data_IF_439078246823
#
_entry.id   IF_439078246823
#
_cell.length_a   1.000
_cell.length_b   1.000
_cell.length_c   1.000
_cell.angle_alpha   90.00
_cell.angle_beta   90.00
_cell.angle_gamma   90.00
#
_symmetry.space_group_name_H-M   'P 1'
#
loop_
_entity.id
_entity.type
_entity.pdbx_description
1 polymer ?
#
# COMPACT_ATOMS: atom_id res chain seq x y z
N UNK A 1 -4.87 -28.02 -19.91
CA UNK A 1 -3.37 -27.41 -18.76
C UNK A 1 -3.33 -28.08 -17.66
N UNK A 2 -2.06 -28.50 -16.94
CA UNK A 2 -1.79 -29.32 -16.29
C UNK A 2 -2.07 -28.26 -14.47
N UNK A 3 -2.57 -29.08 -13.90
CA UNK A 3 -3.13 -28.80 -12.51
C UNK A 3 -1.53 -27.49 -11.78
N UNK A 4 -0.47 -28.19 -12.15
CA UNK A 4 0.93 -27.82 -11.49
C UNK A 4 1.08 -26.13 -11.89
N UNK A 5 1.02 -26.47 -13.42
CA UNK A 5 1.07 -25.08 -14.02
C UNK A 5 0.35 -23.71 -14.26
N UNK A 6 -1.12 -24.54 -13.40
CA UNK A 6 -1.90 -23.26 -13.21
C UNK A 6 -1.14 -22.61 -11.98
N UNK A 7 -1.08 -23.08 -10.87
CA UNK A 7 -0.64 -23.40 -9.77
C UNK A 7 0.41 -22.46 -9.55
N UNK A 8 1.37 -22.27 -10.31
CA UNK A 8 2.72 -21.58 -10.78
C UNK A 8 2.56 -20.59 -11.33
N UNK A 9 1.17 -19.97 -11.77
CA UNK A 9 0.78 -18.99 -12.91
C UNK A 9 0.09 -17.87 -12.31
N UNK A 10 -0.99 -18.77 -10.93
CA UNK A 10 -1.39 -17.68 -9.90
C UNK A 10 -0.56 -17.74 -8.96
N UNK A 11 0.12 -18.00 -8.43
CA UNK A 11 1.20 -17.37 -7.77
C UNK A 11 2.01 -16.48 -8.01
N UNK A 12 2.96 -16.20 -9.36
CA UNK A 12 3.29 -15.60 -9.96
C UNK A 12 3.06 -13.92 -9.82
N UNK A 13 1.10 -14.11 -10.26
CA UNK A 13 0.22 -12.86 -10.51
C UNK A 13 0.04 -12.32 -9.16
N UNK A 14 0.07 -13.54 -8.18
CA UNK A 14 -0.24 -13.09 -6.81
C UNK A 14 0.69 -12.43 -5.89
N UNK A 15 1.78 -12.68 -6.45
CA UNK A 15 3.26 -12.09 -5.88
C UNK A 15 3.56 -10.87 -6.36
N UNK A 16 3.42 -10.19 -7.73
CA UNK A 16 3.42 -9.48 -8.20
C UNK A 16 2.50 -8.06 -7.84
N UNK A 17 1.40 -8.64 -7.85
CA UNK A 17 0.30 -7.74 -6.86
C UNK A 17 0.73 -7.58 -5.37
N UNK A 18 1.17 -8.10 -5.07
CA UNK A 18 1.47 -7.85 -3.09
C UNK A 18 2.88 -6.81 -3.26
N UNK A 19 3.98 -6.76 -4.66
CA UNK A 19 4.88 -6.60 -4.83
C UNK A 19 4.10 -5.00 -4.91
N UNK A 20 3.64 -4.71 -6.06
CA UNK A 20 3.11 -3.51 -5.94
C UNK A 20 2.01 -2.91 -5.11
N UNK A 21 1.11 -3.78 -4.32
CA UNK A 21 0.88 -3.31 -2.84
C UNK A 21 1.84 -2.77 -1.98
N UNK A 22 2.36 -3.37 -2.18
CA UNK A 22 3.87 -2.90 -0.72
C UNK A 22 4.34 -1.29 -1.53
N UNK A 23 4.70 -1.15 -2.80
CA UNK A 23 5.13 0.23 -3.31
C UNK A 23 4.33 1.00 -3.01
N UNK A 24 3.06 1.19 -3.52
CA UNK A 24 2.40 2.31 -3.06
C UNK A 24 2.02 2.34 -1.35
N UNK A 25 2.54 1.61 -0.77
CA UNK A 25 2.16 1.58 0.45
C UNK A 25 3.30 2.50 1.29
N UNK A 26 4.97 2.05 0.76
CA UNK A 26 6.27 2.79 0.99
C UNK A 26 5.51 4.24 0.17
N UNK A 27 5.62 4.62 -1.08
CA UNK A 27 4.82 5.78 -1.40
C UNK A 27 4.54 6.62 -0.45
N UNK A 28 2.96 6.11 -0.02
CA UNK A 28 2.20 6.94 0.55
C UNK A 28 2.81 7.42 2.19
N UNK A 29 3.47 6.44 2.76
CA UNK A 29 4.48 6.98 4.03
C UNK A 29 5.59 7.95 3.76
N UNK A 30 6.29 8.01 2.37
CA UNK A 30 7.18 8.58 2.26
C UNK A 30 6.58 9.88 1.98
N UNK A 31 5.49 10.09 1.08
CA UNK A 31 4.52 11.34 1.05
C UNK A 31 4.16 11.71 2.60
N UNK A 32 3.43 11.17 2.97
CA UNK A 32 2.97 11.54 4.32
C UNK A 32 4.43 11.82 5.25
N UNK A 33 5.40 11.50 5.33
CA UNK A 33 6.60 12.06 6.23
C UNK A 33 6.96 13.46 5.06
N UNK A 34 7.28 13.11 4.08
CA UNK A 34 7.77 14.16 3.42
C UNK A 34 6.81 15.35 2.90
N UNK A 35 5.52 15.65 3.42
CA UNK A 35 4.77 16.60 3.27
C UNK A 35 4.50 17.20 4.71
N UNK A 36 4.92 18.36 4.86
CA UNK A 36 4.72 19.74 5.81
C UNK A 36 3.38 19.85 6.11
N UNK A 37 2.59 18.86 6.74
CA UNK A 37 1.02 19.12 7.46
C UNK A 37 1.08 20.64 8.29
N UNK A 38 0.66 21.57 8.18
CA UNK A 38 0.49 22.77 8.81
C UNK A 38 -0.56 22.04 10.69
N UNK A 39 -0.82 20.64 10.64
CA UNK A 39 -1.95 20.54 11.50
C UNK A 39 -1.53 18.96 12.24
N UNK A 40 -2.05 18.44 13.03
CA UNK A 40 -2.03 17.54 13.58
C UNK A 40 -1.84 16.21 13.15
N UNK A 41 -2.76 16.14 12.01
CA UNK A 41 -3.24 15.14 11.32
C UNK A 41 -1.82 14.32 10.49
N UNK A 42 -1.01 15.24 10.63
CA UNK A 42 0.48 14.08 9.75
C UNK A 42 0.25 12.67 10.91
N UNK A 43 0.20 12.70 11.81
CA UNK A 43 0.61 11.76 12.86
C UNK A 43 -0.41 10.53 12.78
N UNK A 44 -1.94 11.18 12.55
CA UNK A 44 -3.05 10.33 12.68
C UNK A 44 -3.31 10.06 11.28
N UNK A 45 -2.77 10.24 9.93
CA UNK A 45 -2.40 9.80 8.67
C UNK A 45 -1.50 8.83 8.84
N UNK A 46 -0.30 8.70 9.32
CA UNK A 46 0.93 8.21 9.12
C UNK A 46 0.46 6.64 9.67
N UNK A 47 0.02 6.83 11.54
CA UNK A 47 -1.04 5.92 12.34
C UNK A 47 -1.82 4.83 11.11
N UNK A 48 -2.63 5.54 10.89
CA UNK A 48 -3.66 4.79 9.62
C UNK A 48 -2.91 4.11 8.72
N UNK A 49 -2.22 4.90 7.95
CA UNK A 49 -1.49 3.97 7.15
C UNK A 49 -0.40 3.41 7.04
N UNK A 50 -0.01 3.67 8.24
CA UNK A 50 0.78 2.28 9.06
C UNK A 50 0.80 0.90 9.54
N UNK A 51 -0.86 1.49 10.55
CA UNK A 51 -1.60 0.25 11.08
C UNK A 51 -2.72 -0.52 9.55
N UNK A 52 -2.78 0.04 8.71
CA UNK A 52 -3.86 -0.28 7.27
C UNK A 52 -2.73 -0.15 6.31
N UNK A 53 -2.06 -0.69 5.71
CA UNK A 53 -1.35 -0.52 4.76
C UNK A 53 -1.73 -0.03 3.00
N UNK A 54 -2.99 -1.15 3.55
CA UNK A 54 -3.99 -1.10 2.12
C UNK A 54 -5.13 -0.12 1.99
N UNK A 55 -5.99 -0.41 3.10
CA UNK A 55 -6.94 0.46 3.32
C UNK A 55 -6.50 1.81 3.44
N UNK A 56 -5.61 2.14 4.04
CA UNK A 56 -5.32 3.40 4.92
C UNK A 56 -4.52 4.04 3.54
N UNK A 57 -3.69 3.58 2.84
CA UNK A 57 -3.24 4.41 1.37
C UNK A 57 -4.16 4.78 0.92
N UNK A 58 -4.83 3.67 0.43
CA UNK A 58 -6.71 3.41 -0.71
C UNK A 58 -7.15 4.96 0.22
N UNK A 59 -7.35 5.28 1.07
CA UNK A 59 -7.92 6.29 1.95
C UNK A 59 -7.33 7.79 1.79
N UNK A 60 -5.91 7.41 2.10
CA UNK A 60 -4.69 8.84 1.85
C UNK A 60 -4.94 9.15 0.53
N UNK A 61 -5.11 8.60 -0.26
CA UNK A 61 -4.40 8.89 -1.93
C UNK A 61 -6.04 9.48 -2.54
N UNK A 62 -7.39 9.07 -1.64
CA UNK A 62 -8.60 9.41 -2.14
C UNK A 62 -8.99 10.77 -0.88
N UNK A 63 -8.09 10.95 -0.54
CA UNK A 63 -8.54 12.58 0.46
C UNK A 63 -7.25 13.38 0.40
N UNK A 64 -6.03 12.77 0.23
CA UNK A 64 -4.64 13.74 -0.13
C UNK A 64 -4.45 14.16 -1.30
#
# INVERSE_FOLDING_TARGET
>A
MNLPAIFSFTLGIWQSLVIVALFVWVYCLVDIVRHEFKNDGKVTWLLIVFFLPILGSLLYLSTG
#
